data_IF_776620575695
#
_entry.id   IF_776620575695
#
_cell.length_a   1.000
_cell.length_b   1.000
_cell.length_c   1.000
_cell.angle_alpha   90.00
_cell.angle_beta   90.00
_cell.angle_gamma   90.00
#
_symmetry.space_group_name_H-M   'P 1'
#
loop_
_entity.id
_entity.type
_entity.pdbx_description
1 polymer ?
#
# COMPACT_ATOMS: atom_id res chain seq x y z
N UNK A 1 13.04 -15.84 -57.59
CA UNK A 1 13.95 -17.27 -57.28
C UNK A 1 13.66 -17.43 -55.99
N UNK A 2 12.62 -18.63 -56.04
CA UNK A 2 12.95 -20.04 -56.33
C UNK A 2 13.36 -20.57 -54.04
N UNK A 3 12.33 -21.52 -53.70
CA UNK A 3 11.96 -22.07 -53.27
C UNK A 3 11.42 -22.86 -52.79
N UNK A 4 9.97 -23.60 -52.66
CA UNK A 4 9.39 -23.78 -51.39
C UNK A 4 9.88 -25.16 -50.94
N UNK A 5 9.75 -26.08 -50.21
CA UNK A 5 9.74 -27.53 -49.36
C UNK A 5 9.11 -27.57 -48.52
N UNK A 6 8.23 -28.95 -48.73
CA UNK A 6 7.30 -29.67 -47.96
C UNK A 6 7.58 -30.85 -48.12
N UNK A 7 6.96 -31.14 -46.71
CA UNK A 7 6.98 -32.70 -46.20
C UNK A 7 7.64 -33.54 -45.42
N UNK A 8 6.86 -34.06 -43.79
CA UNK A 8 5.64 -34.94 -44.14
C UNK A 8 5.30 -35.79 -43.36
N UNK A 9 3.82 -36.04 -42.81
CA UNK A 9 3.79 -36.96 -41.79
C UNK A 9 3.28 -38.35 -41.85
N UNK A 10 3.86 -39.10 -40.41
CA UNK A 10 3.10 -40.51 -40.47
C UNK A 10 3.34 -40.92 -39.31
N UNK A 11 2.30 -41.79 -38.95
CA UNK A 11 2.21 -42.36 -37.22
C UNK A 11 2.80 -43.60 -37.10
N UNK A 12 2.75 -44.09 -36.21
CA UNK A 12 2.97 -45.83 -35.55
C UNK A 12 3.00 -45.68 -34.07
N UNK A 13 2.79 -45.88 -33.36
CA UNK A 13 2.08 -47.18 -33.01
C UNK A 13 2.90 -47.83 -32.67
N UNK A 14 2.83 -48.71 -31.27
CA UNK A 14 3.05 -50.28 -30.29
C UNK A 14 3.20 -50.15 -29.11
N UNK A 15 1.82 -51.10 -28.76
CA UNK A 15 2.26 -51.56 -27.32
C UNK A 15 2.73 -52.46 -27.40
N UNK A 16 3.21 -52.93 -25.92
CA UNK A 16 3.97 -54.21 -25.05
C UNK A 16 3.22 -54.71 -24.13
N UNK A 17 2.53 -55.41 -24.14
CA UNK A 17 2.28 -56.38 -22.99
C UNK A 17 3.33 -57.75 -22.44
N UNK A 18 3.02 -57.65 -21.54
CA UNK A 18 4.20 -59.27 -20.89
C UNK A 18 3.88 -59.00 -19.04
N UNK A 19 3.90 -59.90 -18.67
CA UNK A 19 3.63 -61.43 -18.63
C UNK A 19 3.28 -62.16 -17.27
N UNK A 20 2.49 -62.67 -17.09
CA UNK A 20 1.84 -63.45 -15.82
C UNK A 20 2.62 -65.30 -16.44
N UNK A 21 2.63 -65.67 -14.64
CA UNK A 21 2.53 -66.99 -14.76
C UNK A 21 3.84 -67.50 -13.48
N UNK A 22 3.53 -68.75 -12.53
CA UNK A 22 2.33 -69.05 -12.44
C UNK A 22 2.68 -69.37 -10.49
N UNK A 23 1.52 -70.79 -9.87
CA UNK A 23 1.26 -70.88 -8.88
C UNK A 23 1.51 -72.06 -7.75
N UNK A 24 1.12 -72.20 -6.85
CA UNK A 24 0.88 -73.57 -5.98
C UNK A 24 0.35 -73.07 -4.36
N UNK A 25 -0.32 -73.35 -3.46
CA UNK A 25 -0.96 -74.06 -2.75
C UNK A 25 0.00 -74.58 -0.93
N UNK A 26 -0.12 -74.34 -0.04
CA UNK A 26 -1.42 -74.89 0.92
C UNK A 26 -1.60 -74.41 2.14
N UNK A 27 -2.68 -74.15 2.68
CA UNK A 27 -2.47 -74.54 4.18
C UNK A 27 -2.80 -73.23 5.48
N UNK A 28 -3.94 -73.57 6.48
CA UNK A 28 -4.02 -72.55 7.73
C UNK A 28 -3.31 -73.28 8.67
N UNK A 29 -3.00 -72.52 9.75
CA UNK A 29 -3.43 -72.72 11.07
C UNK A 29 -4.35 -71.37 11.84
N UNK A 30 -4.62 -71.78 13.10
CA UNK A 30 -5.24 -70.65 14.26
C UNK A 30 -4.51 -70.42 14.82
N UNK A 31 -4.64 -69.59 15.38
CA UNK A 31 -4.15 -69.05 17.28
C UNK A 31 -3.73 -67.67 17.52
N UNK A 32 -4.14 -66.99 17.78
CA UNK A 32 -4.17 -65.50 19.12
C UNK A 32 -2.53 -64.84 19.47
N UNK A 33 -2.52 -63.90 19.80
CA UNK A 33 -3.44 -62.82 19.81
C UNK A 33 -2.89 -61.53 19.62
N UNK A 34 -4.13 -60.54 20.26
CA UNK A 34 -4.14 -58.80 19.51
C UNK A 34 -2.96 -57.92 20.44
N UNK A 35 -2.19 -57.22 19.37
CA UNK A 35 -1.49 -56.35 19.40
C UNK A 35 -2.26 -54.90 18.80
N UNK A 36 -3.31 -54.29 19.31
CA UNK A 36 -3.60 -52.86 18.57
C UNK A 36 -2.68 -51.95 18.71
N UNK A 37 -2.18 -51.95 17.29
CA UNK A 37 -1.30 -50.82 16.89
C UNK A 37 -2.27 -50.04 15.78
N UNK A 38 -2.76 -48.80 16.07
CA UNK A 38 -3.61 -47.65 15.50
C UNK A 38 -2.72 -47.29 14.80
N UNK A 39 -3.43 -47.16 13.27
CA UNK A 39 -2.44 -46.68 12.06
C UNK A 39 -3.07 -44.88 12.49
N UNK A 40 -1.73 -44.30 12.05
CA UNK A 40 -2.49 -42.43 12.15
C UNK A 40 -3.60 -42.35 10.60
N UNK A 41 -4.94 -41.99 11.42
CA UNK A 41 -5.83 -41.48 10.23
C UNK A 41 -5.44 -40.75 9.93
N UNK A 42 -4.75 -40.42 8.47
CA UNK A 42 -4.37 -39.81 7.37
C UNK A 42 -6.36 -39.48 7.34
N UNK A 43 -6.28 -37.99 7.63
CA UNK A 43 -7.87 -37.28 7.33
C UNK A 43 -7.39 -36.85 5.68
N UNK A 44 -8.07 -38.05 4.78
CA UNK A 44 -8.28 -37.32 3.69
C UNK A 44 -9.19 -36.23 3.35
N UNK A 45 -9.14 -35.00 3.42
CA UNK A 45 -9.99 -34.02 2.83
C UNK A 45 -10.62 -34.57 2.19
N UNK A 46 -12.04 -34.51 1.46
CA UNK A 46 -12.60 -34.57 0.48
C UNK A 46 -12.66 -33.60 -0.23
N UNK A 47 -11.77 -33.05 -2.06
CA UNK A 47 -12.35 -31.88 -2.40
C UNK A 47 -13.79 -31.38 -2.02
N UNK A 48 -13.77 -30.38 -1.20
CA UNK A 48 -15.00 -29.48 -1.23
C UNK A 48 -15.88 -28.93 -2.64
N UNK A 49 -16.75 -30.50 -2.55
CA UNK A 49 -17.65 -30.69 -4.01
C UNK A 49 -19.39 -29.78 -3.08
N UNK A 50 -19.01 -28.37 -4.05
CA UNK A 50 -20.25 -27.39 -3.89
C UNK A 50 -21.53 -28.45 -4.29
N UNK A 51 -22.33 -28.89 -2.58
CA UNK A 51 -23.59 -29.42 -2.71
C UNK A 51 -24.51 -28.90 -3.64
N UNK A 52 -24.07 -27.76 -4.75
CA UNK A 52 -26.08 -27.17 -5.42
C UNK A 52 -26.08 -25.96 -4.25
N UNK A 53 -25.60 -25.75 -2.89
CA UNK A 53 -26.19 -24.96 -1.96
C UNK A 53 -25.46 -23.77 -1.51
N UNK A 54 -24.92 -23.26 -2.95
CA UNK A 54 -24.88 -21.53 -3.24
C UNK A 54 -25.74 -21.00 -2.92
N UNK A 55 -26.43 -20.52 -2.16
CA UNK A 55 -27.60 -19.34 -1.84
C UNK A 55 -27.29 -18.25 -2.36
N UNK A 56 -26.05 -17.48 -1.66
CA UNK A 56 -25.58 -16.35 -1.73
C UNK A 56 -24.50 -16.24 -2.74
N UNK A 57 -25.12 -15.46 -4.68
CA UNK A 57 -23.95 -15.86 -5.51
C UNK A 57 -23.37 -14.27 -5.14
N UNK A 58 -22.75 -13.76 -4.45
CA UNK A 58 -21.82 -12.42 -4.10
C UNK A 58 -21.05 -12.35 -5.30
N UNK A 59 -20.56 -11.71 -5.94
CA UNK A 59 -19.31 -11.17 -6.57
C UNK A 59 -18.83 -10.20 -7.12
N UNK A 60 -17.51 -9.95 -6.52
CA UNK A 60 -17.05 -8.21 -5.94
C UNK A 60 -15.76 -7.97 -7.42
N UNK A 61 -16.24 -7.24 -8.25
CA UNK A 61 -15.09 -6.55 -8.81
C UNK A 61 -14.16 -5.85 -8.38
N UNK A 62 -13.06 -6.01 -8.62
CA UNK A 62 -11.80 -5.61 -8.46
C UNK A 62 -11.15 -5.19 -9.10
N UNK A 63 -10.88 -3.87 -9.71
CA UNK A 63 -10.11 -2.84 -10.31
C UNK A 63 -9.89 -1.54 -10.46
N UNK A 64 -8.97 -1.43 -11.21
CA UNK A 64 -8.20 0.17 -10.70
C UNK A 64 -8.22 1.49 -11.68
N UNK A 65 -7.97 2.40 -11.97
CA UNK A 65 -7.89 3.75 -12.42
C UNK A 65 -6.24 3.52 -13.28
N UNK A 66 -6.02 3.86 -14.15
CA UNK A 66 -5.14 4.06 -14.84
C UNK A 66 -3.69 4.83 -13.81
N UNK A 67 -2.76 4.50 -13.79
CA UNK A 67 -1.28 5.09 -13.07
C UNK A 67 -1.86 5.23 -11.43
N UNK A 68 -1.95 3.88 -11.31
CA UNK A 68 -1.63 3.14 -9.61
C UNK A 68 -0.18 3.07 -9.27
N UNK A 69 -0.07 3.02 -7.96
CA UNK A 69 1.24 3.20 -7.70
C UNK A 69 1.91 1.85 -7.57
N UNK A 70 3.25 1.25 -7.22
CA UNK A 70 3.52 -0.01 -7.49
C UNK A 70 2.81 -0.61 -5.86
N UNK A 71 2.66 0.11 -4.82
CA UNK A 71 2.45 -0.67 -3.51
C UNK A 71 0.77 -0.50 -3.47
N UNK A 72 0.17 -0.18 -4.50
CA UNK A 72 -1.04 -0.06 -4.75
C UNK A 72 -1.29 -1.69 -5.87
N UNK A 73 -0.91 -1.49 -6.56
CA UNK A 73 -0.99 -2.88 -7.43
C UNK A 73 -0.84 -4.04 -6.54
N UNK A 74 0.35 -4.05 -5.81
CA UNK A 74 0.06 -4.87 -4.45
C UNK A 74 -1.21 -4.99 -3.49
N UNK A 75 -1.13 -4.51 -3.23
CA UNK A 75 -2.96 -4.17 -2.22
C UNK A 75 -3.78 -4.90 -3.03
N UNK A 76 -4.03 -4.19 -4.26
CA UNK A 76 -5.36 -5.09 -5.08
C UNK A 76 -4.96 -6.31 -5.35
N UNK A 77 -3.59 -7.04 -5.02
CA UNK A 77 -3.71 -8.64 -6.03
C UNK A 77 -3.77 -9.07 -4.54
N UNK A 78 -3.06 -8.76 -3.34
CA UNK A 78 -3.32 -9.04 -2.11
C UNK A 78 -5.18 -9.31 -1.80
N UNK A 79 -5.90 -8.27 -2.26
CA UNK A 79 -6.98 -8.44 -1.75
C UNK A 79 -7.67 -9.45 -2.65
N UNK A 80 -7.50 -9.51 -4.06
CA UNK A 80 -8.00 -10.59 -4.98
C UNK A 80 -7.12 -11.80 -4.33
N UNK A 81 -6.24 -11.90 -3.71
CA UNK A 81 -5.88 -13.74 -3.44
C UNK A 81 -6.96 -14.09 -2.48
N UNK A 82 -6.82 -12.80 -1.28
CA UNK A 82 -8.03 -12.62 0.30
C UNK A 82 -9.59 -13.25 -0.50
N UNK A 83 -9.76 -12.65 -1.01
CA UNK A 83 -11.14 -12.75 -1.84
C UNK A 83 -11.58 -13.42 -2.84
N UNK A 84 -11.73 -14.92 -2.48
CA UNK A 84 -11.94 -16.23 -3.64
C UNK A 84 -13.39 -15.60 -4.56
N UNK A 85 -14.33 -14.71 -4.70
CA UNK A 85 -15.31 -14.39 -5.11
C UNK A 85 -15.03 -12.75 -5.87
N UNK A 86 -13.96 -12.42 -5.98
CA UNK A 86 -13.51 -11.64 -6.63
C UNK A 86 -12.90 -11.95 -8.27
N UNK A 87 -13.25 -10.96 -9.28
CA UNK A 87 -12.91 -10.92 -10.32
C UNK A 87 -12.08 -9.83 -10.52
N UNK A 88 -10.78 -10.03 -11.37
CA UNK A 88 -10.22 -9.17 -12.37
C UNK A 88 -10.57 -8.22 -13.51
N UNK A 89 -10.50 -7.21 -13.43
CA UNK A 89 -10.87 -6.09 -14.81
C UNK A 89 -9.52 -5.84 -15.61
N UNK A 90 -9.76 -5.12 -16.58
CA UNK A 90 -9.22 -4.36 -17.08
C UNK A 90 -8.86 -3.00 -16.40
N UNK A 91 -7.80 -2.36 -16.91
CA UNK A 91 -7.83 -0.67 -16.04
C UNK A 91 -8.67 0.39 -17.01
N UNK A 92 -9.34 1.07 -16.65
CA UNK A 92 -9.96 2.11 -16.78
C UNK A 92 -9.37 3.70 -16.76
N UNK A 93 -9.82 3.89 -18.44
CA UNK A 93 -9.02 4.87 -18.16
C UNK A 93 -9.75 6.23 -17.27
N UNK A 94 -8.72 7.47 -16.71
CA UNK A 94 -9.19 8.50 -16.37
C UNK A 94 -10.12 9.33 -16.71
N UNK A 95 -10.64 9.23 -18.27
CA UNK A 95 -11.23 10.26 -18.88
C UNK A 95 -12.85 9.83 -18.71
N UNK A 96 -12.73 8.11 -18.58
CA UNK A 96 -13.77 7.76 -18.63
C UNK A 96 -15.25 8.03 -17.29
N UNK A 97 -16.45 8.19 -17.90
CA UNK A 97 -17.19 8.39 -16.48
C UNK A 97 -17.46 7.62 -15.44
N UNK A 98 -17.81 7.48 -14.51
CA UNK A 98 -17.52 6.39 -13.14
C UNK A 98 -19.09 5.53 -13.33
N UNK A 99 -20.04 6.18 -14.03
CA UNK A 99 -21.52 5.50 -14.25
C UNK A 99 -20.65 3.90 -15.43
N UNK A 100 -19.64 4.04 -16.54
CA UNK A 100 -19.27 2.86 -16.78
C UNK A 100 -18.93 1.84 -16.31
N UNK A 101 -18.56 1.77 -14.99
CA UNK A 101 -18.23 0.80 -14.19
C UNK A 101 -19.39 -0.06 -13.89
N UNK A 102 -20.72 0.52 -13.67
CA UNK A 102 -21.83 -0.28 -13.53
C UNK A 102 -21.87 -1.22 -14.72
N UNK A 103 -22.33 -0.88 -15.90
CA UNK A 103 -22.22 -1.61 -17.37
C UNK A 103 -21.00 -2.70 -17.11
N UNK A 104 -19.75 -2.09 -16.75
CA UNK A 104 -18.94 -3.32 -16.79
C UNK A 104 -18.72 -4.82 -15.50
N UNK A 105 -19.81 -3.87 -14.77
CA UNK A 105 -20.25 -4.94 -13.69
C UNK A 105 -21.37 -5.55 -14.32
N UNK A 106 -22.05 -5.16 -14.91
CA UNK A 106 -23.52 -6.16 -15.29
C UNK A 106 -22.91 -6.99 -15.98
N UNK A 107 -21.88 -6.89 -17.09
CA UNK A 107 -21.16 -7.63 -18.31
C UNK A 107 -20.37 -8.74 -17.64
N UNK A 108 -19.62 -8.28 -16.35
CA UNK A 108 -19.24 -9.38 -15.62
C UNK A 108 -20.04 -10.11 -14.63
N UNK A 109 -21.12 -9.54 -14.50
CA UNK A 109 -22.01 -10.10 -13.65
C UNK A 109 -21.53 -10.12 -12.03
N UNK A 110 -21.36 -9.27 -11.96
CA UNK A 110 -20.95 -8.63 -10.41
C UNK A 110 -21.99 -7.79 -9.89
N UNK A 111 -21.95 -7.90 -8.60
CA UNK A 111 -23.11 -7.52 -7.23
C UNK A 111 -22.38 -6.13 -6.81
N UNK A 112 -20.75 -6.00 -6.63
CA UNK A 112 -20.37 -5.42 -6.21
C UNK A 112 -19.08 -4.71 -6.58
N UNK A 113 -18.86 -4.02 -6.22
CA UNK A 113 -17.41 -3.55 -6.84
C UNK A 113 -16.64 -2.84 -6.00
N UNK A 114 -15.37 -3.23 -5.46
CA UNK A 114 -13.89 -1.85 -5.06
C UNK A 114 -12.99 -1.23 -6.52
N UNK A 115 -13.16 0.02 -6.50
CA UNK A 115 -12.49 0.58 -7.52
C UNK A 115 -11.59 1.67 -6.95
N UNK A 116 -9.68 0.83 -7.32
CA UNK A 116 -9.09 2.26 -6.99
C UNK A 116 -8.90 3.19 -8.03
N UNK A 117 -9.33 4.59 -7.28
CA UNK A 117 -8.86 5.54 -8.15
C UNK A 117 -7.73 5.86 -7.61
N UNK A 118 -6.42 6.17 -8.32
CA UNK A 118 -5.01 6.75 -8.13
C UNK A 118 -5.27 8.19 -8.88
N UNK A 119 -5.06 9.52 -8.15
CA UNK A 119 -4.97 11.01 -8.22
C UNK A 119 -3.68 11.09 -8.16
N UNK A 120 -2.90 12.11 -9.27
CA UNK A 120 -1.57 12.40 -9.11
C UNK A 120 -0.20 11.13 -9.07
N UNK A 121 -0.13 9.85 -9.13
CA UNK A 121 0.34 8.73 -8.75
C UNK A 121 0.56 8.92 -7.31
N UNK A 122 0.02 9.62 -6.44
CA UNK A 122 0.44 9.38 -5.15
C UNK A 122 -0.88 9.44 -4.16
N UNK A 123 -1.66 9.79 -4.29
CA UNK A 123 -2.75 9.64 -3.36
C UNK A 123 -4.30 8.57 -4.23
N UNK A 124 -4.58 7.63 -3.12
CA UNK A 124 -5.41 6.68 -3.33
C UNK A 124 -6.70 6.95 -2.52
N UNK A 125 -7.29 6.87 -3.44
CA UNK A 125 -8.99 6.72 -3.14
C UNK A 125 -9.39 5.43 -3.69
N UNK A 126 -10.39 4.74 -2.28
CA UNK A 126 -11.43 3.56 -2.85
C UNK A 126 -12.52 4.04 -2.84
N UNK A 127 -13.22 3.11 -3.52
CA UNK A 127 -14.69 3.48 -3.42
C UNK A 127 -15.40 2.02 -3.91
N UNK A 128 -15.86 1.72 -2.47
CA UNK A 128 -17.09 0.64 -2.55
C UNK A 128 -18.31 0.98 -2.87
N UNK A 129 -19.14 -0.01 -3.92
CA UNK A 129 -20.22 0.22 -4.58
C UNK A 129 -20.98 -1.16 -4.57
N UNK A 130 -22.32 -1.05 -4.26
CA UNK A 130 -23.32 -2.28 -4.36
C UNK A 130 -23.61 -1.51 -6.10
N UNK A 131 -23.75 -3.07 -7.25
CA UNK A 131 -23.64 -1.63 -8.02
C UNK A 131 -25.22 -3.42 -8.48
N UNK A 132 -26.46 -2.61 -9.20
CA UNK A 132 -26.55 -1.09 -10.03
C UNK A 132 -27.23 0.24 -8.96
N UNK A 133 -27.42 -0.48 -8.01
CA UNK A 133 -28.63 0.70 -6.94
C UNK A 133 -27.73 1.62 -6.20
N UNK A 134 -26.57 1.11 -6.11
CA UNK A 134 -26.23 2.16 -4.24
C UNK A 134 -26.49 1.09 -3.29
N UNK A 135 -25.78 1.46 -2.18
CA UNK A 135 -24.98 3.00 -2.06
C UNK A 135 -23.62 2.85 -2.72
N UNK A 136 -22.82 4.02 -2.75
CA UNK A 136 -21.43 3.81 -2.89
C UNK A 136 -20.58 4.86 -1.51
N UNK A 137 -19.65 4.30 -1.24
CA UNK A 137 -19.16 5.55 -0.36
C UNK A 137 -17.41 5.24 -0.97
N UNK A 138 -16.91 6.32 -0.76
CA UNK A 138 -15.51 7.01 -1.08
C UNK A 138 -14.75 7.05 0.41
N UNK A 139 -13.74 7.04 0.26
CA UNK A 139 -12.35 7.06 0.92
C UNK A 139 -11.12 7.53 0.34
N UNK A 140 -10.46 7.41 1.31
CA UNK A 140 -9.41 8.24 1.04
C UNK A 140 -8.32 6.94 2.02
N UNK A 141 -7.30 6.91 0.95
CA UNK A 141 -6.79 5.12 1.66
C UNK A 141 -5.19 5.62 2.07
N UNK A 142 -4.78 5.65 3.25
CA UNK A 142 -3.64 6.14 4.10
C UNK A 142 -2.85 4.82 4.35
N UNK A 143 -1.70 4.83 4.83
CA UNK A 143 -0.77 4.11 5.69
C UNK A 143 -1.32 2.58 4.97
N UNK A 144 -1.17 2.40 3.70
CA UNK A 144 -1.14 1.28 3.09
C UNK A 144 0.56 0.00 3.60
N UNK A 145 -0.27 -0.75 3.63
CA UNK A 145 0.85 -1.98 4.61
C UNK A 145 0.81 -3.30 3.22
N UNK A 146 1.42 -4.14 2.46
CA UNK A 146 1.01 -4.85 1.51
C UNK A 146 1.56 -6.32 2.39
N UNK A 147 1.23 -7.33 2.12
CA UNK A 147 1.07 -8.84 2.00
C UNK A 147 2.91 -9.26 2.36
N UNK A 148 3.49 -8.90 1.60
CA UNK A 148 5.32 -9.17 0.98
C UNK A 148 5.57 -7.84 1.75
N UNK A 149 5.48 -6.61 3.03
CA UNK A 149 5.88 -6.59 3.85
C UNK A 149 6.96 -6.92 5.34
N UNK A 150 8.16 -6.93 5.48
CA UNK A 150 8.93 -7.74 6.54
C UNK A 150 8.11 -8.08 7.69
N UNK A 151 7.54 -6.67 8.49
CA UNK A 151 7.15 -7.10 9.74
C UNK A 151 5.77 -7.99 9.89
N UNK A 152 4.67 -8.07 8.47
CA UNK A 152 3.77 -9.32 8.65
C UNK A 152 4.49 -10.84 8.56
N UNK A 153 4.24 -11.35 9.87
CA UNK A 153 4.93 -13.01 9.67
C UNK A 153 3.59 -14.02 9.58
N UNK A 154 2.74 -13.79 9.66
CA UNK A 154 1.60 -14.50 9.57
C UNK A 154 1.11 -14.87 8.21
N UNK A 155 0.70 -16.10 7.95
CA UNK A 155 0.41 -16.55 6.70
C UNK A 155 -0.96 -17.39 6.80
N UNK A 156 -2.20 -17.27 5.67
CA UNK A 156 -3.47 -17.99 5.55
C UNK A 156 -3.22 -18.73 4.46
N UNK A 157 -4.42 -19.71 4.19
CA UNK A 157 -5.05 -20.46 3.06
C UNK A 157 -5.83 -19.93 2.26
N UNK A 158 -5.02 -19.17 1.11
CA UNK A 158 -6.16 -19.12 0.27
C UNK A 158 -7.36 -19.09 0.09
N UNK A 159 -8.16 -18.57 -0.44
CA UNK A 159 -9.79 -18.29 -0.31
C UNK A 159 -10.45 -18.76 0.81
N UNK A 160 -9.30 -19.03 1.69
CA UNK A 160 -10.48 -19.68 3.06
C UNK A 160 -11.31 -18.14 3.55
N UNK A 161 -12.17 -18.61 4.31
CA UNK A 161 -13.37 -17.65 4.86
C UNK A 161 -12.71 -16.76 6.14
N UNK A 162 -12.73 -15.30 5.86
CA UNK A 162 -12.72 -14.46 7.07
C UNK A 162 -13.88 -14.68 7.64
N UNK A 163 -13.39 -14.59 8.87
CA UNK A 163 -14.24 -13.85 9.62
C UNK A 163 -14.04 -12.50 10.30
N UNK A 164 -15.32 -11.66 9.82
CA UNK A 164 -15.55 -10.22 10.24
C UNK A 164 -15.54 -9.82 11.68
N UNK A 165 -14.55 -9.02 12.19
CA UNK A 165 -14.68 -8.37 13.55
C UNK A 165 -14.95 -6.49 13.21
N UNK A 166 -16.32 -6.49 13.55
CA UNK A 166 -16.18 -4.75 13.88
C UNK A 166 -16.39 -4.24 15.01
N UNK A 167 -15.82 -3.06 15.19
CA UNK A 167 -15.98 -2.30 16.81
C UNK A 167 -17.07 -2.18 16.75
N UNK A 168 -17.67 -2.13 18.12
CA UNK A 168 -19.30 -1.53 18.49
C UNK A 168 -19.60 -0.16 17.70
N UNK A 169 -18.48 0.63 17.85
CA UNK A 169 -18.79 1.95 17.41
C UNK A 169 -19.60 2.00 15.81
N UNK A 170 -19.49 1.12 15.15
CA UNK A 170 -20.22 1.25 13.68
C UNK A 170 -21.62 1.20 14.66
N UNK A 171 -22.12 0.31 15.19
CA UNK A 171 -23.49 0.19 15.42
C UNK A 171 -24.08 1.70 16.12
N UNK A 172 -22.85 2.66 16.71
CA UNK A 172 -24.11 3.46 17.21
C UNK A 172 -24.41 5.22 16.35
N UNK A 173 -22.97 5.16 15.19
CA UNK A 173 -23.90 5.91 14.24
C UNK A 173 -24.57 5.67 12.95
N UNK A 174 -25.34 6.18 12.28
CA UNK A 174 -26.14 5.66 11.53
C UNK A 174 -25.40 5.30 9.68
N UNK A 175 -24.32 6.55 9.53
CA UNK A 175 -23.57 6.34 8.78
C UNK A 175 -22.34 5.02 8.86
N UNK A 176 -22.05 5.06 9.98
CA UNK A 176 -20.78 3.70 10.03
C UNK A 176 -21.59 2.15 10.23
N UNK A 177 -23.07 2.14 10.71
CA UNK A 177 -24.05 1.79 10.40
C UNK A 177 -24.18 0.56 8.60
N UNK A 178 -24.27 1.67 8.00
CA UNK A 178 -24.79 1.32 6.48
C UNK A 178 -23.43 0.94 5.78
N UNK A 179 -21.87 1.29 6.43
CA UNK A 179 -21.00 1.11 6.23
C UNK A 179 -20.59 -0.26 6.34
N UNK A 180 -20.81 -0.89 8.17
CA UNK A 180 -20.57 -2.34 8.77
C UNK A 180 -21.35 -3.35 7.52
N UNK A 181 -22.96 -2.98 7.15
CA UNK A 181 -23.49 -3.84 6.56
C UNK A 181 -22.61 -4.25 4.90
N UNK A 182 -22.39 -2.89 4.14
CA UNK A 182 -21.41 -2.70 3.05
C UNK A 182 -20.70 -3.29 3.15
N UNK A 183 -19.57 -3.70 3.77
CA UNK A 183 -18.53 -3.86 3.91
C UNK A 183 -18.71 -5.60 4.35
N UNK A 184 -19.89 -6.29 4.90
CA UNK A 184 -20.72 -7.68 5.10
C UNK A 184 -20.53 -7.92 4.18
N UNK A 185 -21.45 -7.41 2.98
CA UNK A 185 -21.79 -7.71 1.98
C UNK A 185 -20.68 -7.83 0.83
N UNK A 186 -19.19 -6.86 0.87
CA UNK A 186 -18.45 -7.13 -0.09
C UNK A 186 -17.33 -7.89 0.61
N UNK A 187 -16.54 -8.06 1.59
CA UNK A 187 -15.34 -8.79 2.41
C UNK A 187 -16.26 -9.84 3.12
N UNK A 188 -16.89 -10.66 2.99
CA UNK A 188 -17.68 -11.79 3.06
C UNK A 188 -17.69 -12.85 2.24
N UNK A 189 -17.14 -13.76 2.34
CA UNK A 189 -16.93 -15.09 1.55
C UNK A 189 -18.31 -15.58 1.89
N UNK A 190 -18.98 -15.96 0.42
CA UNK A 190 -19.64 -16.64 0.24
C UNK A 190 -19.61 -18.11 0.88
N UNK A 191 -20.77 -18.78 1.67
CA UNK A 191 -20.30 -19.80 1.63
C UNK A 191 -20.65 -21.23 0.65
N UNK A 192 -20.19 -22.21 0.56
CA UNK A 192 -19.51 -22.90 -0.80
C UNK A 192 -19.48 -22.54 -1.89
N UNK A 193 -19.06 -21.21 -1.79
CA UNK A 193 -18.25 -20.32 -2.73
C UNK A 193 -17.58 -21.69 -3.71
N UNK A 194 -16.99 -21.83 -5.16
CA UNK A 194 -16.37 -22.86 -5.47
C UNK A 194 -14.82 -22.90 -5.56
N UNK A 195 -14.33 -21.83 -5.20
CA UNK A 195 -12.73 -21.65 -4.54
C UNK A 195 -12.87 -21.11 -3.60
N UNK A 196 -13.66 -21.21 -2.63
CA UNK A 196 -13.67 -21.13 -1.13
C UNK A 196 -13.57 -22.75 -0.15
N UNK A 197 -12.34 -21.96 0.67
CA UNK A 197 -11.91 -23.83 1.45
C UNK A 197 -13.09 -23.56 2.60
N UNK A 198 -13.25 -24.52 3.38
CA UNK A 198 -13.77 -24.94 4.04
C UNK A 198 -13.52 -24.71 5.81
N UNK A 199 -12.59 -24.19 5.61
CA UNK A 199 -11.12 -24.02 6.92
C UNK A 199 -11.11 -22.08 7.02
N UNK A 200 -11.46 -21.85 8.40
CA UNK A 200 -11.28 -20.41 8.86
C UNK A 200 -10.20 -20.27 9.32
N UNK A 201 -9.49 -19.71 8.76
CA UNK A 201 -8.00 -19.51 9.12
C UNK A 201 -7.87 -18.20 9.69
N UNK A 202 -8.39 -16.88 9.04
CA UNK A 202 -7.57 -15.53 9.27
C UNK A 202 -9.37 -15.21 9.66
N UNK A 203 -8.92 -13.55 10.31
CA UNK A 203 -10.11 -12.52 10.68
C UNK A 203 -9.80 -11.07 10.21
N UNK A 204 -10.72 -11.18 9.32
CA UNK A 204 -10.39 -8.99 9.25
C UNK A 204 -11.14 -8.26 10.19
N UNK A 205 -10.43 -7.22 10.64
CA UNK A 205 -10.77 -6.38 11.53
C UNK A 205 -10.89 -5.17 11.24
N UNK A 206 -12.06 -4.29 11.09
CA UNK A 206 -11.87 -3.31 11.23
C UNK A 206 -12.61 -2.31 12.47
N UNK A 207 -11.30 -1.61 12.92
CA UNK A 207 -11.64 -0.28 14.04
C UNK A 207 -11.68 0.68 13.90
N UNK A 208 -12.55 1.70 14.41
CA UNK A 208 -12.67 3.18 14.39
C UNK A 208 -11.68 3.47 15.34
N UNK A 209 -10.24 4.42 14.95
CA UNK A 209 -10.31 5.37 15.46
C UNK A 209 -9.63 6.87 15.02
N UNK A 210 -10.07 7.83 15.86
CA UNK A 210 -9.59 9.17 15.40
C UNK A 210 -10.89 9.52 13.64
N UNK A 211 -12.02 9.24 14.30
CA UNK A 211 -12.91 8.69 12.38
C UNK A 211 -12.86 8.34 11.34
N UNK A 212 -11.51 7.14 11.80
CA UNK A 212 -10.78 6.73 10.24
C UNK A 212 -11.10 4.98 10.65
N UNK A 213 -11.31 4.57 10.00
CA UNK A 213 -11.77 2.96 9.91
C UNK A 213 -9.87 2.24 9.68
N UNK A 214 -9.72 1.56 10.71
CA UNK A 214 -8.39 1.17 10.28
C UNK A 214 -9.05 -0.73 9.44
N UNK A 215 -8.38 -1.15 8.90
CA UNK A 215 -8.15 -2.74 8.10
C UNK A 215 -7.38 -3.25 8.84
N UNK A 216 -7.64 -4.06 9.66
CA UNK A 216 -6.47 -5.18 9.87
C UNK A 216 -6.54 -6.76 9.24
N UNK A 217 -5.54 -7.58 9.29
CA UNK A 217 -5.84 -9.37 8.80
C UNK A 217 -5.14 -10.11 9.62
N UNK A 218 -5.72 -10.77 10.29
CA UNK A 218 -4.73 -11.64 11.38
C UNK A 218 -5.06 -12.95 10.70
N UNK A 219 -3.66 -14.24 11.27
CA UNK A 219 -4.27 -15.23 11.30
C UNK A 219 -4.96 -15.74 12.53
N UNK A 220 -5.21 -16.57 12.63
CA UNK A 220 -5.76 -17.29 13.86
C UNK A 220 -5.12 -19.05 14.06
N UNK A 221 -4.16 -18.53 15.44
CA UNK A 221 -3.29 -19.69 15.26
C UNK A 221 -4.18 -20.91 16.59
N UNK A 222 -4.35 -22.00 15.98
CA UNK A 222 -4.83 -23.13 16.28
C UNK A 222 -4.95 -23.66 17.86
N UNK A 223 -3.58 -23.58 18.00
CA UNK A 223 -2.88 -23.58 19.32
C UNK A 223 -2.95 -23.49 20.54
N UNK A 224 -3.33 -22.03 20.75
CA UNK A 224 -2.66 -20.71 21.52
C UNK A 224 -4.71 -20.02 21.28
N UNK A 225 -5.06 -19.97 20.53
CA UNK A 225 -5.80 -18.90 20.07
C UNK A 225 -5.53 -17.62 19.78
N UNK A 226 -4.34 -17.33 19.89
CA UNK A 226 -3.17 -16.14 19.31
C UNK A 226 -3.62 -15.90 17.86
N UNK A 227 -3.05 -14.13 17.60
CA UNK A 227 -3.65 -13.43 16.92
C UNK A 227 -2.16 -13.52 16.22
N UNK A 228 -2.05 -13.44 14.89
CA UNK A 228 -0.66 -13.03 13.94
C UNK A 228 -0.89 -12.24 13.08
N UNK A 229 -0.42 -10.83 12.78
CA UNK A 229 -0.58 -10.23 11.50
C UNK A 229 0.15 -10.37 10.50
N UNK A 230 -0.94 -11.14 9.22
CA UNK A 230 -0.56 -11.34 7.80
C UNK A 230 -0.60 -9.59 6.89
N UNK A 231 -1.40 -9.42 7.34
CA UNK A 231 -1.81 -8.19 5.97
C UNK A 231 -2.87 -8.35 4.78
N UNK A 232 -3.00 -7.17 4.21
CA UNK A 232 -2.72 -6.03 3.76
C UNK A 232 -3.00 -5.32 5.32
N UNK A 233 -2.50 -4.56 5.28
CA UNK A 233 -3.09 -2.92 6.82
C UNK A 233 -3.41 -1.84 5.43
N UNK A 234 -4.37 -1.06 6.31
CA UNK A 234 -4.57 0.25 5.71
C UNK A 234 -5.41 0.77 6.18
N UNK A 235 -5.52 1.82 6.00
CA UNK A 235 -6.40 3.21 7.24
C UNK A 235 -7.16 3.66 5.71
N UNK A 236 -8.63 3.57 6.25
CA UNK A 236 -9.90 4.09 5.52
C UNK A 236 -10.26 5.41 5.93
N UNK A 237 -10.01 7.02 5.54
CA UNK A 237 -10.34 7.57 5.71
C UNK A 237 -11.94 8.44 5.00
N UNK A 238 -13.33 8.31 5.55
CA UNK A 238 -14.17 8.76 4.80
C UNK A 238 -14.53 9.77 4.27
N UNK A 239 -15.01 10.38 2.94
CA UNK A 239 -15.03 11.38 2.54
C UNK A 239 -16.60 11.51 2.36
N UNK A 240 -17.28 10.63 1.02
CA UNK A 240 -18.64 10.62 1.11
C UNK A 240 -19.53 9.59 0.93
N UNK A 241 -20.73 9.12 1.40
CA UNK A 241 -21.81 8.54 0.61
C UNK A 241 -22.53 9.19 -0.22
N UNK A 242 -22.68 8.13 -1.08
CA UNK A 242 -23.90 8.41 -2.00
C UNK A 242 -24.96 7.47 -1.85
N UNK A 243 -25.98 7.86 -2.62
CA UNK A 243 -27.32 6.55 -2.15
C UNK A 243 -27.29 6.01 -3.71
N UNK A 244 -26.89 6.27 -4.61
CA UNK A 244 -26.32 5.45 -5.94
C UNK A 244 -24.90 4.69 -5.86
N UNK A 245 -24.94 3.87 -7.27
CA UNK A 245 -23.57 3.50 -7.48
C UNK A 245 -22.52 4.71 -8.77
N UNK A 246 -21.90 5.02 -7.68
CA UNK A 246 -21.11 6.01 -7.87
C UNK A 246 -21.40 7.11 -8.63
N UNK A 247 -22.91 7.21 -7.96
CA UNK A 247 -23.77 9.07 -8.57
C UNK A 247 -24.38 8.96 -7.69
N UNK A 248 -25.52 9.88 -7.70
CA UNK A 248 -26.38 10.23 -7.10
C UNK A 248 -26.39 11.25 -5.81
N UNK A 249 -27.15 11.28 -5.44
CA UNK A 249 -27.42 12.41 -3.83
C UNK A 249 -26.20 12.09 -3.41
N UNK A 250 -25.44 12.82 -2.63
CA UNK A 250 -24.73 12.86 -1.10
C UNK A 250 -25.48 12.25 0.18
N UNK A 251 -25.74 11.20 0.66
CA UNK A 251 -26.04 11.21 2.18
C UNK A 251 -25.01 11.55 3.36
N UNK A 252 -24.10 11.32 2.88
CA UNK A 252 -23.41 11.72 3.88
C UNK A 252 -21.82 12.72 3.31
N UNK A 253 -21.50 13.85 4.11
CA UNK A 253 -20.09 14.36 4.01
C UNK A 253 -19.44 13.88 5.04
N UNK A 254 -18.21 13.76 5.13
CA UNK A 254 -17.39 13.87 6.53
C UNK A 254 -16.73 15.18 6.87
N UNK A 255 -17.08 16.24 7.24
CA UNK A 255 -16.21 17.33 7.79
C UNK A 255 -15.00 17.50 8.31
N UNK A 256 -14.67 16.57 8.58
CA UNK A 256 -13.51 16.33 9.62
C UNK A 256 -12.18 15.69 8.12
N UNK A 257 -12.77 15.61 7.20
CA UNK A 257 -11.98 15.05 6.33
C UNK A 257 -11.41 16.17 5.23
N UNK A 258 -10.02 16.10 5.46
CA UNK A 258 -8.63 16.76 4.69
C UNK A 258 -8.19 16.20 3.35
N UNK A 259 -8.36 17.13 2.02
CA UNK A 259 -8.09 16.51 1.02
C UNK A 259 -6.61 16.63 1.06
N UNK A 260 -5.34 15.69 0.25
CA UNK A 260 -3.96 15.92 0.38
C UNK A 260 -3.97 16.85 -0.39
N UNK A 261 -4.67 17.07 -1.31
CA UNK A 261 -4.37 18.46 -2.07
C UNK A 261 -4.28 19.72 -1.04
N UNK A 262 -4.94 20.11 -0.26
CA UNK A 262 -5.34 20.93 0.75
C UNK A 262 -4.20 20.86 1.60
N UNK A 263 -3.70 19.89 2.47
CA UNK A 263 -2.74 19.45 3.03
C UNK A 263 -1.28 20.04 2.49
N UNK A 264 -1.10 19.24 1.52
CA UNK A 264 0.22 19.92 0.69
C UNK A 264 0.50 21.55 0.36
N UNK A 265 -1.07 22.04 0.41
CA UNK A 265 -1.11 23.67 -0.15
C UNK A 265 -1.07 24.61 1.02
N UNK A 266 -1.79 24.10 2.18
CA UNK A 266 -1.37 24.34 3.48
C UNK A 266 0.56 24.35 4.07
N UNK A 267 0.95 22.94 3.99
CA UNK A 267 1.89 22.95 3.80
C UNK A 267 3.23 23.58 3.09
N UNK A 268 2.74 23.91 2.26
CA UNK A 268 3.75 24.84 1.33
C UNK A 268 3.40 26.71 1.40
N UNK A 269 2.15 26.87 2.24
CA UNK A 269 1.93 28.16 2.66
C UNK A 269 2.61 28.66 3.66
N UNK A 270 2.54 27.47 4.75
CA UNK A 270 3.79 27.61 6.40
C UNK A 270 5.13 27.78 5.90
N UNK A 271 5.38 26.91 4.90
CA UNK A 271 7.13 27.13 4.43
C UNK A 271 7.18 28.74 3.83
N UNK A 272 6.45 28.96 2.84
CA UNK A 272 6.15 30.39 2.20
C UNK A 272 6.32 31.80 3.47
N UNK A 273 5.14 31.68 4.41
CA UNK A 273 4.96 32.18 5.81
C UNK A 273 6.25 32.23 6.01
N UNK A 274 7.06 31.56 6.34
CA UNK A 274 8.67 31.52 7.31
C UNK A 274 9.13 31.59 6.36
N UNK A 275 9.43 31.84 5.51
CA UNK A 275 10.47 32.21 4.19
C UNK A 275 10.10 34.01 4.54
N UNK A 276 8.90 34.80 4.47
CA UNK A 276 8.73 35.54 4.49
C UNK A 276 8.97 36.29 5.65
N UNK A 277 8.64 35.84 6.79
CA UNK A 277 8.99 35.98 7.88
C UNK A 277 10.87 36.35 8.57
N UNK A 278 11.19 35.27 7.56
CA UNK A 278 12.82 35.37 7.60
C UNK A 278 13.27 36.67 6.83
N UNK A 279 12.88 36.81 5.59
CA UNK A 279 12.99 38.43 4.93
C UNK A 279 12.76 39.28 5.14
N UNK A 280 11.66 39.38 5.82
CA UNK A 280 11.44 40.74 7.28
C UNK A 280 12.57 41.04 8.11
N UNK A 281 12.78 39.73 8.82
CA UNK A 281 13.59 40.20 9.97
C UNK A 281 15.16 40.32 8.98
N UNK A 282 15.39 40.06 8.24
CA UNK A 282 16.91 40.66 7.44
C UNK A 282 16.80 41.93 7.19
N UNK A 283 15.67 42.39 6.88
CA UNK A 283 15.00 43.77 6.18
C UNK A 283 15.42 44.66 7.50
N UNK A 284 14.66 44.34 8.65
CA UNK A 284 14.46 45.28 10.19
C UNK A 284 15.94 45.42 10.42
N UNK A 285 16.87 44.32 10.79
CA UNK A 285 18.14 44.34 10.84
C UNK A 285 19.11 44.79 9.84
N UNK A 286 19.07 44.80 8.61
CA UNK A 286 19.47 46.03 7.47
C UNK A 286 19.06 47.31 8.02
N UNK A 287 17.71 48.04 8.10
CA UNK A 287 17.09 49.13 8.51
C UNK A 287 17.96 49.58 10.04
N UNK A 288 18.05 48.73 10.82
CA UNK A 288 18.42 48.79 12.04
C UNK A 288 19.82 48.93 11.86
N UNK A 289 20.61 48.37 10.83
CA UNK A 289 22.21 48.51 10.42
C UNK A 289 22.23 50.11 10.66
N UNK A 290 21.30 50.45 9.49
CA UNK A 290 21.26 51.70 8.31
C UNK A 290 21.04 52.94 9.45
N UNK A 291 19.87 52.70 10.21
CA UNK A 291 19.78 53.77 11.28
C UNK A 291 20.38 53.67 12.67
N UNK A 292 21.15 52.63 12.96
CA UNK A 292 22.43 52.86 13.78
C UNK A 292 23.76 53.19 13.16
N UNK A 293 23.35 53.60 12.35
CA UNK A 293 24.88 55.12 11.59
C UNK A 293 24.14 56.24 12.70
N UNK A 294 23.70 56.21 13.84
CA UNK A 294 23.87 57.66 14.66
C UNK A 294 25.63 57.80 14.39
N UNK A 295 25.39 59.28 13.60
CA UNK A 295 27.08 59.88 13.67
C UNK A 295 27.23 60.49 14.87
N UNK A 296 27.76 58.87 15.78
CA UNK A 296 28.35 59.16 16.88
C UNK A 296 29.26 61.22 16.57
N UNK A 297 28.57 61.79 17.38
CA UNK A 297 29.70 63.08 17.10
C UNK A 297 30.93 63.23 17.05
N UNK A 298 31.32 63.71 16.36
CA UNK A 298 33.15 63.16 16.45
C UNK A 298 33.34 63.68 18.00
N UNK A 299 34.16 62.79 18.16
CA UNK A 299 34.71 62.61 19.79
C UNK A 299 36.07 64.62 19.63
N UNK A 300 36.13 65.51 20.21
CA UNK A 300 36.26 66.57 19.93
C UNK A 300 38.27 65.94 20.43
N UNK A 301 38.39 64.81 21.03
CA UNK A 301 39.59 64.51 21.50
C UNK A 301 40.04 63.62 20.52
N UNK A 302 39.55 63.36 19.49
CA UNK A 302 40.48 62.22 18.65
C UNK A 302 41.63 63.21 18.08
N UNK A 303 41.59 64.25 17.64
CA UNK A 303 42.63 65.47 17.01
C UNK A 303 43.82 65.33 17.91
N UNK A 304 44.03 65.05 19.44
CA UNK A 304 44.85 64.87 20.30
C UNK A 304 45.78 63.80 20.32
N UNK A 305 45.41 62.41 19.17
CA UNK A 305 46.25 62.01 19.29
C UNK A 305 47.22 61.21 17.64
N UNK A 306 46.69 62.77 17.36
CA UNK A 306 47.41 62.82 15.41
C UNK A 306 48.88 63.03 15.98
N UNK A 307 49.67 62.15 16.23
CA UNK A 307 50.77 62.38 16.29
C UNK A 307 51.48 62.32 15.02
N UNK A 308 52.88 63.42 14.50
CA UNK A 308 52.87 63.63 13.20
C UNK A 308 53.90 62.33 13.04
N UNK A 309 53.38 61.54 12.52
CA UNK A 309 54.92 59.97 11.55
C UNK A 309 55.15 60.70 10.87
N UNK A 310 56.65 60.72 10.96
CA UNK A 310 57.50 61.09 10.40
C UNK A 310 56.72 60.44 8.68
N UNK A 311 57.30 61.15 7.21
CA UNK A 311 56.99 60.70 6.19
C UNK A 311 58.21 59.92 5.69
N UNK A 312 57.97 58.14 6.08
CA UNK A 312 58.56 57.21 5.68
C UNK A 312 58.62 57.27 4.34
N UNK A 313 58.88 57.49 3.06
CA UNK A 313 59.40 57.76 1.81
C UNK A 313 58.32 55.70 1.51
N UNK A 314 57.57 56.15 0.92
CA UNK A 314 56.32 55.35 0.37
C UNK A 314 57.13 54.51 -1.16
N UNK A 315 58.13 53.42 -1.03
CA UNK A 315 58.72 52.92 -2.12
C UNK A 315 57.65 51.59 -2.70
N UNK A 316 56.31 52.43 -3.48
CA UNK A 316 55.45 51.97 -3.96
C UNK A 316 55.85 50.57 -4.84
N UNK A 317 56.14 49.51 -4.37
CA UNK A 317 56.26 48.53 -4.91
C UNK A 317 55.11 47.98 -5.75
N UNK A 318 55.80 48.37 -6.76
CA UNK A 318 54.51 48.22 -7.94
C UNK A 318 53.82 46.73 -8.48
N UNK A 319 55.33 45.55 -7.66
CA UNK A 319 55.11 44.15 -8.53
C UNK A 319 53.85 43.57 -7.20
N UNK A 320 52.95 43.13 -7.26
CA UNK A 320 51.66 42.22 -6.85
C UNK A 320 52.85 41.37 -6.07
N UNK A 321 52.26 41.34 -4.64
CA UNK A 321 53.04 39.91 -4.02
C UNK A 321 52.39 38.99 -4.33
N UNK A 322 53.22 37.63 -4.35
CA UNK A 322 52.63 36.75 -4.91
C UNK A 322 51.67 35.85 -3.98
N UNK A 323 50.53 35.51 -4.54
CA UNK A 323 49.07 34.93 -4.06
C UNK A 323 49.96 33.59 -3.32
N UNK A 324 49.93 33.61 -1.81
CA UNK A 324 50.27 32.49 -0.53
C UNK A 324 49.44 31.46 -1.40
N UNK A 325 50.32 30.20 -1.26
CA UNK A 325 49.52 28.70 -1.57
C UNK A 325 48.28 28.74 -1.02
N UNK A 326 47.06 28.86 -1.64
CA UNK A 326 46.28 27.98 -1.13
C UNK A 326 46.50 26.85 -0.49
N UNK A 327 46.93 26.89 1.05
CA UNK A 327 46.58 24.87 1.68
C UNK A 327 45.13 24.85 1.66
N UNK A 328 45.05 24.03 0.41
CA UNK A 328 43.47 23.37 0.40
C UNK A 328 43.94 22.35 1.72
N UNK A 329 43.17 22.83 2.46
CA UNK A 329 42.55 22.26 4.02
C UNK A 329 42.22 20.41 3.88
N UNK A 330 43.35 19.74 4.16
CA UNK A 330 43.72 18.14 3.91
C UNK A 330 42.67 17.47 4.52
N UNK A 331 41.62 18.12 5.64
CA UNK A 331 40.76 17.84 6.50
C UNK A 331 39.10 18.05 5.63
N UNK A 332 38.96 19.37 4.75
CA UNK A 332 37.91 19.34 3.83
C UNK A 332 38.28 17.78 2.90
N UNK A 333 38.64 17.44 1.92
CA UNK A 333 39.23 16.57 1.33
C UNK A 333 38.97 14.79 1.85
N UNK A 334 39.82 14.77 2.98
CA UNK A 334 39.45 14.00 3.69
C UNK A 334 37.90 13.68 4.27
N UNK A 335 37.25 14.73 4.64
CA UNK A 335 35.93 14.40 4.98
C UNK A 335 35.33 14.25 3.93
N UNK A 336 35.24 14.66 2.43
CA UNK A 336 34.82 14.35 1.51
C UNK A 336 34.76 12.61 1.13
N UNK A 337 36.22 12.35 0.82
CA UNK A 337 36.56 10.88 0.73
C UNK A 337 35.58 9.78 1.95
N UNK A 338 35.89 10.23 3.17
CA UNK A 338 35.15 9.41 3.86
C UNK A 338 33.84 9.73 4.14
N UNK A 339 33.22 10.64 3.46
CA UNK A 339 31.53 10.19 2.90
C UNK A 339 31.27 9.51 1.62
N UNK A 340 32.48 9.62 0.68
CA UNK A 340 31.81 8.58 -0.41
C UNK A 340 32.56 7.28 0.22
N UNK A 341 33.18 6.81 0.86
CA UNK A 341 33.34 5.66 1.34
C UNK A 341 32.11 4.75 2.03
N UNK A 342 31.66 5.97 2.88
CA UNK A 342 30.38 5.49 3.75
C UNK A 342 29.32 5.32 2.73
N UNK A 343 29.58 6.00 1.73
CA UNK A 343 28.07 5.85 1.01
C UNK A 343 28.28 4.23 0.34
N UNK A 344 29.66 4.27 -0.26
CA UNK A 344 29.77 3.21 -1.31
C UNK A 344 29.97 1.39 -0.32
N UNK A 345 29.95 1.74 0.83
CA UNK A 345 29.41 0.44 1.80
C UNK A 345 28.06 0.39 2.59
N UNK A 346 27.42 1.53 1.70
CA UNK A 346 25.83 1.72 2.26
C UNK A 346 25.31 1.25 1.12
N UNK A 347 25.76 0.99 -0.14
CA UNK A 347 25.13 0.71 -1.49
C UNK A 347 25.31 -1.05 -1.81
N UNK A 348 26.31 -1.21 -0.92
CA UNK A 348 26.56 -2.96 -1.16
C UNK A 348 26.64 -4.15 0.34
N UNK A 349 25.66 -3.41 1.02
CA UNK A 349 24.64 -4.26 1.78
C UNK A 349 23.12 -4.40 2.05
#
# INVERSE_FOLDING_TARGET
MAAKRKRGALAAGKAKRARRAPSAGEAVPEGAPQEHSIPPQEHSIPPPVSQGKWKNKERVLIFSSRGINFRTRHLMQDLRTLMPHSKADTKMDRKDQLFVINEVCEMKNCNKCIFFEAKKKQDLYMWFSNTPQGPSAKFLVQNVHTLAELKMTGNCLRGSRPLLSFDPIFDQEPHYALLKELFIQIFSTPQYHPKSQPFVDHVFTFTITDERIWFRNYQIIEEDASLVEIGPRFVLNLIKIFQGSFGGPTLYENPHYQSPNMHRRLIKLSVAAKFREKQQVKEVQKIKKKGTKVLVEEDPTEVVFETPSEEKPVEIQLVKPESKPIVKDKKKLRKIQRKKQKKLFRTEG
#
